data_IF_392851108447
#
_entry.id   IF_392851108447
#
_cell.length_a   1.000
_cell.length_b   1.000
_cell.length_c   1.000
_cell.angle_alpha   90.00
_cell.angle_beta   90.00
_cell.angle_gamma   90.00
#
_symmetry.space_group_name_H-M   'P 1'
#
loop_
_entity.id
_entity.type
_entity.pdbx_description
1 polymer ?
2 non-polymer ?
#
# COMPACT_ATOMS: atom_id res chain seq x y z
N UNK A 46 38.80 19.73 -10.12
CA UNK A 46 38.48 20.57 -11.31
C UNK A 46 37.95 21.86 -10.70
N UNK A 47 36.86 22.41 -11.24
CA UNK A 47 36.38 23.76 -10.80
C UNK A 47 34.86 23.85 -10.91
N UNK A 48 34.22 22.88 -11.55
CA UNK A 48 32.74 22.88 -11.64
C UNK A 48 32.20 22.18 -10.41
N UNK A 49 32.76 21.02 -10.09
CA UNK A 49 32.23 20.23 -8.94
C UNK A 49 31.75 21.14 -7.81
N UNK A 50 32.58 22.08 -7.29
CA UNK A 50 32.18 22.92 -6.17
C UNK A 50 30.87 23.67 -6.47
N UNK A 51 30.69 24.07 -7.72
CA UNK A 51 29.53 24.87 -8.08
C UNK A 51 28.29 23.99 -8.26
N UNK A 52 28.48 22.86 -8.96
CA UNK A 52 27.40 21.90 -9.20
C UNK A 52 26.95 21.26 -7.90
N UNK A 53 27.89 20.99 -6.99
CA UNK A 53 27.54 20.45 -5.70
C UNK A 53 26.65 21.40 -4.92
N UNK A 54 26.97 22.70 -4.94
CA UNK A 54 26.13 23.69 -4.30
C UNK A 54 24.80 23.80 -5.01
N UNK A 55 24.83 23.77 -6.35
CA UNK A 55 23.60 23.79 -7.12
C UNK A 55 22.70 22.61 -6.77
N UNK A 56 23.29 21.40 -6.70
CA UNK A 56 22.50 20.19 -6.53
C UNK A 56 22.09 19.99 -5.09
N UNK A 57 23.05 20.06 -4.16
CA UNK A 57 22.74 19.85 -2.75
C UNK A 57 21.74 20.87 -2.25
N UNK A 58 21.77 22.08 -2.79
CA UNK A 58 20.78 23.07 -2.38
C UNK A 58 19.39 22.74 -2.92
N UNK A 59 19.26 22.45 -4.22
CA UNK A 59 17.99 21.97 -4.77
C UNK A 59 17.45 20.81 -3.94
N UNK A 60 18.30 19.81 -3.65
CA UNK A 60 17.86 18.63 -2.92
C UNK A 60 17.49 18.98 -1.49
N UNK A 61 18.25 19.86 -0.85
CA UNK A 61 17.95 20.22 0.53
C UNK A 61 16.60 20.91 0.63
N UNK A 62 16.34 21.88 -0.26
CA UNK A 62 15.12 22.65 -0.15
C UNK A 62 13.91 21.82 -0.55
N UNK A 63 14.02 21.07 -1.65
CA UNK A 63 12.98 20.13 -2.04
C UNK A 63 12.64 19.18 -0.90
N UNK A 64 13.65 18.66 -0.22
CA UNK A 64 13.37 17.72 0.85
C UNK A 64 12.74 18.41 2.04
N UNK A 65 13.22 19.60 2.38
CA UNK A 65 12.63 20.36 3.49
C UNK A 65 11.20 20.77 3.13
N UNK A 66 11.00 21.26 1.91
CA UNK A 66 9.66 21.66 1.50
C UNK A 66 8.71 20.47 1.48
N UNK A 67 9.09 19.40 0.79
CA UNK A 67 8.16 18.32 0.54
C UNK A 67 7.83 17.52 1.79
N UNK A 68 8.84 17.23 2.60
CA UNK A 68 8.58 16.44 3.80
C UNK A 68 7.72 17.21 4.79
N UNK A 69 7.95 18.51 4.95
CA UNK A 69 7.09 19.25 5.89
C UNK A 69 5.71 19.50 5.30
N UNK A 70 5.63 19.70 3.99
CA UNK A 70 4.34 19.69 3.32
C UNK A 70 3.58 18.42 3.67
N UNK A 71 4.24 17.27 3.56
CA UNK A 71 3.61 16.00 3.87
C UNK A 71 3.25 15.90 5.35
N UNK A 72 4.14 16.33 6.24
CA UNK A 72 3.82 16.29 7.67
C UNK A 72 2.65 17.21 7.98
N UNK A 73 2.54 18.32 7.26
CA UNK A 73 1.50 19.30 7.53
C UNK A 73 0.12 18.74 7.17
N UNK A 74 -0.07 18.38 5.90
CA UNK A 74 -1.36 17.88 5.42
C UNK A 74 -1.78 16.62 6.17
N UNK A 75 -0.83 15.87 6.74
CA UNK A 75 -1.25 14.69 7.48
C UNK A 75 -1.72 15.02 8.90
N UNK A 76 -0.99 15.83 9.66
CA UNK A 76 -1.49 16.16 11.00
C UNK A 76 -2.70 17.08 10.92
N UNK A 77 -2.84 17.84 9.84
CA UNK A 77 -4.01 18.67 9.64
C UNK A 77 -5.25 17.81 9.35
N UNK A 78 -5.29 17.15 8.21
CA UNK A 78 -6.40 16.29 7.78
C UNK A 78 -6.30 14.92 8.43
N UNK A 79 -7.08 14.66 9.50
CA UNK A 79 -7.07 13.32 10.08
C UNK A 79 -7.88 12.33 9.26
N UNK A 80 -8.68 12.79 8.33
CA UNK A 80 -9.24 11.78 7.44
C UNK A 80 -8.13 11.14 6.61
N UNK A 81 -7.06 11.91 6.31
CA UNK A 81 -5.92 11.38 5.53
C UNK A 81 -5.11 10.36 6.31
N UNK A 82 -5.19 10.35 7.65
CA UNK A 82 -4.38 9.45 8.49
C UNK A 82 -4.99 8.06 8.55
N UNK A 83 -4.81 7.33 7.46
CA UNK A 83 -5.03 5.88 7.42
C UNK A 83 -3.87 5.16 8.10
N UNK A 84 -3.94 3.83 8.12
CA UNK A 84 -2.78 3.07 8.60
C UNK A 84 -1.61 3.24 7.65
N UNK A 85 -1.88 3.16 6.34
CA UNK A 85 -0.82 3.35 5.36
C UNK A 85 -0.15 4.68 5.53
N UNK A 86 -0.93 5.76 5.56
CA UNK A 86 -0.33 7.09 5.65
C UNK A 86 0.26 7.41 7.02
N UNK A 87 0.06 6.56 8.02
CA UNK A 87 0.69 6.78 9.31
C UNK A 87 2.14 6.32 9.26
N UNK A 88 2.38 5.15 8.65
CA UNK A 88 3.75 4.78 8.36
C UNK A 88 4.38 5.75 7.35
N UNK A 89 3.60 6.26 6.40
CA UNK A 89 4.13 7.26 5.47
C UNK A 89 4.53 8.53 6.19
N UNK A 90 3.91 8.80 7.33
CA UNK A 90 4.26 9.98 8.10
C UNK A 90 5.54 9.74 8.87
N UNK A 91 5.75 8.52 9.35
CA UNK A 91 6.98 8.20 10.07
C UNK A 91 8.17 8.10 9.12
N UNK A 92 7.93 7.62 7.91
CA UNK A 92 8.91 7.69 6.84
C UNK A 92 9.30 9.13 6.51
N UNK A 93 8.35 10.07 6.61
CA UNK A 93 8.65 11.46 6.25
C UNK A 93 9.38 12.20 7.34
N UNK A 94 9.20 11.77 8.59
CA UNK A 94 9.97 12.36 9.69
C UNK A 94 11.44 11.97 9.59
N UNK A 95 11.73 10.72 9.21
CA UNK A 95 13.12 10.32 8.96
C UNK A 95 13.74 11.15 7.86
N UNK A 96 13.07 11.20 6.70
CA UNK A 96 13.59 11.96 5.56
C UNK A 96 13.97 13.37 5.98
N UNK A 97 13.23 13.92 6.94
CA UNK A 97 13.47 15.30 7.36
C UNK A 97 14.65 15.36 8.31
N UNK A 98 14.70 14.43 9.26
CA UNK A 98 15.85 14.27 10.14
C UNK A 98 17.15 14.12 9.34
N UNK A 99 17.09 13.32 8.29
CA UNK A 99 18.25 13.10 7.42
C UNK A 99 18.60 14.35 6.64
N UNK A 100 17.57 15.10 6.21
CA UNK A 100 17.82 16.34 5.48
C UNK A 100 18.37 17.44 6.37
N UNK A 101 17.98 17.47 7.65
CA UNK A 101 18.35 18.55 8.57
C UNK A 101 19.54 18.24 9.47
N UNK A 102 19.67 17.01 9.95
CA UNK A 102 20.75 16.71 10.87
C UNK A 102 21.89 15.96 10.21
N UNK A 103 21.86 15.81 8.87
CA UNK A 103 22.85 15.00 8.19
C UNK A 103 23.32 15.61 6.88
N UNK A 104 22.40 16.07 6.05
CA UNK A 104 22.83 16.61 4.75
C UNK A 104 23.83 17.75 4.89
N UNK A 105 23.59 18.79 5.69
CA UNK A 105 24.62 19.87 5.79
C UNK A 105 25.92 19.39 6.40
N UNK A 106 25.85 18.70 7.53
CA UNK A 106 27.01 18.20 8.25
C UNK A 106 27.79 17.15 7.47
N UNK A 107 27.42 16.95 6.21
CA UNK A 107 28.18 15.99 5.40
C UNK A 107 28.58 16.65 4.09
N UNK A 108 27.94 17.75 3.71
CA UNK A 108 28.37 18.38 2.44
C UNK A 108 29.28 19.55 2.78
N UNK A 109 28.87 20.38 3.74
CA UNK A 109 29.74 21.52 4.12
C UNK A 109 31.14 20.96 4.38
N UNK A 110 31.33 20.02 5.31
CA UNK A 110 32.66 19.42 5.53
C UNK A 110 33.23 18.79 4.27
N UNK A 111 32.39 18.34 3.34
CA UNK A 111 32.92 17.85 2.09
C UNK A 111 33.35 18.98 1.16
N UNK A 112 32.69 20.13 1.24
CA UNK A 112 33.09 21.28 0.43
C UNK A 112 34.35 21.91 1.01
N UNK A 113 34.33 22.19 2.31
CA UNK A 113 35.50 22.71 3.02
C UNK A 113 36.67 21.74 2.97
N UNK A 114 36.40 20.48 2.62
CA UNK A 114 37.32 19.37 2.81
C UNK A 114 37.92 19.36 4.23
N UNK A 115 37.06 19.71 5.20
CA UNK A 115 37.48 19.74 6.62
C UNK A 115 36.24 19.68 7.52
N UNK A 116 36.21 18.75 8.48
CA UNK A 116 35.10 18.64 9.43
C UNK A 116 35.29 19.66 10.55
N UNK A 117 34.65 20.82 10.42
CA UNK A 117 34.85 21.96 11.31
C UNK A 117 33.83 22.02 12.45
N UNK A 118 32.98 21.00 12.61
CA UNK A 118 32.09 20.97 13.75
C UNK A 118 32.75 20.18 14.88
N UNK A 119 32.06 20.03 16.00
CA UNK A 119 32.66 19.37 17.15
C UNK A 119 32.81 17.87 16.95
N UNK A 120 33.52 17.24 17.89
CA UNK A 120 33.52 15.78 17.91
C UNK A 120 32.12 15.22 18.20
N UNK A 121 31.34 15.91 19.03
CA UNK A 121 30.02 15.41 19.36
C UNK A 121 29.05 15.56 18.20
N UNK A 122 29.18 16.63 17.40
CA UNK A 122 28.33 16.76 16.22
C UNK A 122 28.63 15.63 15.23
N UNK A 123 29.92 15.30 15.07
CA UNK A 123 30.34 14.19 14.22
C UNK A 123 29.70 12.88 14.67
N UNK A 124 29.71 12.60 15.98
CA UNK A 124 29.06 11.41 16.52
C UNK A 124 27.57 11.46 16.28
N UNK A 125 26.99 12.67 16.28
CA UNK A 125 25.56 12.84 16.22
C UNK A 125 25.02 12.64 14.81
N UNK A 126 25.62 13.34 13.83
CA UNK A 126 25.09 13.26 12.49
C UNK A 126 25.28 11.85 11.93
N UNK A 127 26.34 11.16 12.36
CA UNK A 127 26.48 9.74 12.06
C UNK A 127 25.35 8.92 12.69
N UNK A 128 24.92 9.33 13.90
CA UNK A 128 23.90 8.59 14.62
C UNK A 128 22.53 8.76 13.98
N UNK A 129 22.18 9.98 13.60
CA UNK A 129 20.90 10.20 12.95
C UNK A 129 20.88 9.66 11.54
N UNK A 130 22.04 9.54 10.89
CA UNK A 130 22.02 8.99 9.54
C UNK A 130 21.71 7.50 9.55
N UNK A 131 22.34 6.76 10.47
CA UNK A 131 22.02 5.35 10.59
C UNK A 131 20.60 5.11 11.06
N UNK A 132 20.12 5.95 11.97
CA UNK A 132 18.76 5.80 12.47
C UNK A 132 17.75 6.04 11.36
N UNK A 133 17.99 7.07 10.55
CA UNK A 133 17.06 7.42 9.48
C UNK A 133 16.86 6.24 8.53
N UNK A 134 17.96 5.69 8.01
CA UNK A 134 17.89 4.52 7.11
C UNK A 134 17.09 3.39 7.76
N UNK A 135 17.42 3.07 9.01
CA UNK A 135 16.78 1.99 9.74
C UNK A 135 15.26 2.18 9.82
N UNK A 136 14.82 3.36 10.26
CA UNK A 136 13.40 3.63 10.40
C UNK A 136 12.69 3.53 9.05
N UNK A 137 13.24 4.22 8.05
CA UNK A 137 12.65 4.24 6.71
C UNK A 137 12.50 2.83 6.15
N UNK A 138 13.57 2.04 6.25
CA UNK A 138 13.55 0.67 5.78
C UNK A 138 12.41 -0.11 6.42
N UNK A 139 12.32 -0.07 7.74
CA UNK A 139 11.35 -0.90 8.43
C UNK A 139 9.93 -0.33 8.37
N UNK A 140 9.78 0.97 8.04
CA UNK A 140 8.46 1.51 7.76
C UNK A 140 7.96 1.05 6.40
N UNK A 141 8.88 0.97 5.43
CA UNK A 141 8.47 0.42 4.16
C UNK A 141 8.00 -1.01 4.33
N UNK A 142 8.74 -1.78 5.14
CA UNK A 142 8.35 -3.15 5.44
C UNK A 142 7.00 -3.18 6.13
N UNK A 143 6.79 -2.25 7.08
CA UNK A 143 5.50 -2.16 7.76
C UNK A 143 4.37 -1.98 6.76
N UNK A 144 4.55 -1.05 5.80
CA UNK A 144 3.50 -0.76 4.84
C UNK A 144 3.17 -2.00 3.99
N UNK A 145 4.19 -2.73 3.56
CA UNK A 145 3.99 -3.90 2.72
C UNK A 145 3.19 -4.99 3.44
N UNK A 146 3.44 -5.18 4.73
CA UNK A 146 2.70 -6.19 5.49
C UNK A 146 1.31 -5.71 5.82
N UNK A 147 1.15 -4.41 5.98
CA UNK A 147 -0.15 -3.81 6.25
C UNK A 147 -1.04 -3.94 5.02
N UNK A 148 -0.50 -3.56 3.84
CA UNK A 148 -1.25 -3.73 2.61
C UNK A 148 -1.54 -5.20 2.35
N UNK A 149 -0.57 -6.07 2.64
CA UNK A 149 -0.80 -7.49 2.46
C UNK A 149 -1.98 -7.96 3.30
N UNK A 150 -2.01 -7.54 4.56
CA UNK A 150 -3.11 -7.89 5.43
C UNK A 150 -4.44 -7.34 4.94
N UNK A 151 -4.44 -6.12 4.41
CA UNK A 151 -5.69 -5.52 3.99
C UNK A 151 -6.17 -6.01 2.64
N UNK A 152 -5.30 -6.61 1.83
CA UNK A 152 -5.64 -7.03 0.49
C UNK A 152 -5.71 -8.55 0.37
N UNK A 153 -4.81 -9.26 1.04
CA UNK A 153 -4.73 -10.70 0.85
C UNK A 153 -5.34 -11.49 1.99
N UNK A 154 -5.50 -10.88 3.16
CA UNK A 154 -6.18 -11.59 4.26
C UNK A 154 -6.95 -10.55 5.06
N UNK A 155 -7.82 -9.78 4.36
CA UNK A 155 -8.60 -8.69 4.94
C UNK A 155 -9.52 -9.05 6.11
N UNK A 156 -10.34 -10.08 5.94
CA UNK A 156 -11.29 -10.53 7.00
C UNK A 156 -10.71 -11.77 7.68
N UNK A 157 -9.38 -11.82 7.83
CA UNK A 157 -8.62 -12.90 8.50
C UNK A 157 -7.58 -12.24 9.37
N UNK A 158 -7.16 -11.01 9.03
CA UNK A 158 -6.17 -10.37 9.92
C UNK A 158 -6.79 -8.97 10.07
N UNK A 159 -7.40 -8.72 11.23
CA UNK A 159 -7.92 -7.35 11.42
C UNK A 159 -6.90 -6.60 12.28
N UNK A 160 -6.23 -7.36 13.15
CA UNK A 160 -5.25 -6.81 14.07
C UNK A 160 -4.29 -5.83 13.40
N UNK A 161 -3.73 -6.16 12.21
CA UNK A 161 -2.71 -5.27 11.68
C UNK A 161 -3.28 -3.99 11.09
N UNK A 162 -4.59 -3.84 11.01
CA UNK A 162 -5.10 -2.55 10.58
C UNK A 162 -5.42 -1.60 11.74
N UNK A 163 -5.48 -2.09 12.98
CA UNK A 163 -5.80 -1.15 14.05
C UNK A 163 -4.72 -0.06 14.11
N UNK A 164 -5.17 1.18 13.99
CA UNK A 164 -4.29 2.33 13.93
C UNK A 164 -3.58 2.59 15.26
N UNK A 165 -4.02 1.94 16.34
CA UNK A 165 -3.21 1.88 17.56
C UNK A 165 -2.07 0.88 17.44
N UNK A 166 -2.29 -0.21 16.69
CA UNK A 166 -1.17 -1.09 16.36
C UNK A 166 -0.20 -0.39 15.41
N UNK A 167 -0.70 0.52 14.58
CA UNK A 167 0.18 1.27 13.69
C UNK A 167 1.14 2.16 14.47
N UNK A 168 0.64 2.80 15.52
CA UNK A 168 1.51 3.59 16.38
C UNK A 168 2.35 2.71 17.31
N UNK A 169 1.99 1.44 17.46
CA UNK A 169 2.83 0.54 18.28
C UNK A 169 4.10 0.16 17.53
N UNK A 170 3.96 -0.27 16.28
CA UNK A 170 5.16 -0.65 15.52
C UNK A 170 6.03 0.57 15.27
N UNK A 171 5.43 1.71 14.97
CA UNK A 171 6.22 2.91 14.70
C UNK A 171 7.05 3.28 15.93
N UNK A 172 6.42 3.32 17.10
CA UNK A 172 7.18 3.54 18.34
C UNK A 172 8.28 2.51 18.48
N UNK A 173 8.02 1.27 18.10
CA UNK A 173 9.06 0.26 18.22
C UNK A 173 10.14 0.45 17.16
N UNK A 174 9.78 1.01 16.00
CA UNK A 174 10.76 1.20 14.93
C UNK A 174 11.78 2.27 15.29
N UNK A 175 11.32 3.41 15.81
CA UNK A 175 12.27 4.44 16.22
C UNK A 175 13.11 3.97 17.40
N UNK A 176 12.47 3.38 18.41
CA UNK A 176 13.18 2.96 19.61
C UNK A 176 14.25 1.95 19.25
N UNK A 177 13.89 0.93 18.45
CA UNK A 177 14.90 -0.07 18.21
C UNK A 177 15.94 0.40 17.20
N UNK A 178 15.57 1.33 16.31
CA UNK A 178 16.55 1.92 15.40
C UNK A 178 17.63 2.68 16.16
N UNK A 179 17.22 3.50 17.12
CA UNK A 179 18.18 4.23 17.94
C UNK A 179 19.05 3.29 18.75
N UNK A 180 18.50 2.16 19.17
CA UNK A 180 19.29 1.26 20.01
C UNK A 180 20.32 0.50 19.21
N UNK A 181 19.92 -0.02 18.04
CA UNK A 181 20.83 -0.81 17.22
C UNK A 181 21.91 0.08 16.59
N UNK A 182 21.61 1.35 16.33
CA UNK A 182 22.55 2.27 15.72
C UNK A 182 23.49 2.96 16.73
N UNK A 183 23.52 2.50 17.98
CA UNK A 183 24.39 3.15 18.96
C UNK A 183 25.90 2.98 18.73
N UNK A 184 26.40 2.01 17.96
CA UNK A 184 27.85 2.00 17.71
C UNK A 184 28.31 3.22 16.96
N UNK A 185 27.41 3.88 16.21
CA UNK A 185 27.84 5.05 15.44
C UNK A 185 28.35 6.14 16.36
N UNK A 186 27.58 6.67 17.32
CA UNK A 186 28.15 7.68 18.22
C UNK A 186 29.24 7.15 19.13
N UNK A 187 29.26 5.83 19.39
CA UNK A 187 30.31 5.29 20.25
C UNK A 187 31.65 5.27 19.53
N UNK A 188 31.68 4.85 18.27
CA UNK A 188 32.93 4.66 17.55
C UNK A 188 33.17 5.71 16.48
N UNK A 189 32.43 6.81 16.49
CA UNK A 189 32.65 7.87 15.52
C UNK A 189 33.56 8.89 16.16
N UNK A 190 34.57 9.32 15.41
CA UNK A 190 35.61 10.18 15.97
C UNK A 190 36.20 11.07 14.89
N UNK A 191 36.79 12.17 15.33
CA UNK A 191 37.56 12.99 14.42
C UNK A 191 38.89 12.30 14.13
N UNK A 192 39.21 12.15 12.87
CA UNK A 192 40.52 11.61 12.49
C UNK A 192 41.34 12.76 11.92
N UNK A 193 42.43 13.15 12.59
CA UNK A 193 43.22 14.29 12.12
C UNK A 193 44.09 13.90 10.96
N UNK A 194 44.18 14.79 9.98
CA UNK A 194 44.99 14.56 8.80
C UNK A 194 45.54 15.90 8.35
N UNK A 195 46.58 15.84 7.51
CA UNK A 195 47.24 17.08 7.06
C UNK A 195 47.12 17.23 5.56
N UNK A 196 46.35 18.22 5.13
CA UNK A 196 46.23 18.56 3.70
C UNK A 196 47.62 19.09 3.37
N UNK A 197 47.84 19.59 2.16
CA UNK A 197 49.26 19.81 1.80
C UNK A 197 49.74 21.10 2.47
N UNK A 198 51.05 21.17 2.71
CA UNK A 198 51.76 22.29 3.37
C UNK A 198 51.49 22.26 4.88
N UNK A 199 51.09 21.13 5.44
CA UNK A 199 50.94 21.10 6.92
C UNK A 199 49.71 21.85 7.43
N UNK A 200 48.65 22.01 6.64
CA UNK A 200 47.47 22.73 7.14
C UNK A 200 46.66 21.59 7.76
N UNK A 201 46.63 21.56 9.08
CA UNK A 201 46.01 20.46 9.81
C UNK A 201 44.49 20.58 9.76
N UNK A 202 43.81 19.43 9.65
CA UNK A 202 42.36 19.39 9.59
C UNK A 202 41.85 18.05 10.14
N UNK A 203 40.55 17.96 10.34
CA UNK A 203 39.94 16.78 10.90
C UNK A 203 38.93 16.19 9.92
N UNK A 204 38.55 14.94 10.16
CA UNK A 204 37.51 14.33 9.34
C UNK A 204 36.75 13.33 10.19
N UNK A 205 35.43 13.39 10.11
CA UNK A 205 34.55 12.52 10.89
C UNK A 205 34.54 11.14 10.27
N UNK A 206 35.01 10.16 11.02
CA UNK A 206 35.08 8.78 10.49
C UNK A 206 34.56 7.80 11.53
N UNK A 207 34.00 6.68 11.06
CA UNK A 207 33.43 5.65 11.92
C UNK A 207 34.39 4.46 11.91
N UNK A 208 35.12 4.24 13.01
CA UNK A 208 36.16 3.22 13.08
C UNK A 208 35.99 2.34 14.31
N UNK A 209 35.60 1.10 14.06
CA UNK A 209 35.47 0.03 15.02
C UNK A 209 36.84 -0.57 15.28
N UNK A 210 37.02 -1.26 16.42
CA UNK A 210 38.38 -1.66 16.86
C UNK A 210 39.25 -2.35 15.82
N UNK A 211 38.71 -3.18 14.92
CA UNK A 211 39.57 -3.84 13.93
C UNK A 211 38.81 -4.10 12.64
N UNK A 212 39.52 -4.71 11.68
CA UNK A 212 38.97 -4.96 10.34
C UNK A 212 37.83 -5.98 10.37
N UNK A 213 37.91 -6.98 11.26
CA UNK A 213 36.88 -8.00 11.35
C UNK A 213 35.57 -7.41 11.83
N UNK A 214 35.61 -6.53 12.83
CA UNK A 214 34.38 -5.91 13.30
C UNK A 214 33.79 -4.99 12.23
N UNK A 215 34.65 -4.22 11.55
CA UNK A 215 34.19 -3.37 10.46
C UNK A 215 33.41 -4.19 9.46
N UNK A 216 33.98 -5.33 9.06
CA UNK A 216 33.34 -6.19 8.07
C UNK A 216 32.03 -6.76 8.61
N UNK A 217 32.04 -7.21 9.87
CA UNK A 217 30.84 -7.82 10.45
C UNK A 217 29.70 -6.82 10.59
N UNK A 218 30.01 -5.55 10.88
CA UNK A 218 28.95 -4.56 11.06
C UNK A 218 28.28 -4.22 9.74
N UNK A 219 29.09 -3.90 8.72
CA UNK A 219 28.55 -3.57 7.41
C UNK A 219 27.84 -4.76 6.76
N UNK A 220 28.26 -6.00 7.07
CA UNK A 220 27.51 -7.13 6.55
C UNK A 220 26.20 -7.30 7.30
N UNK A 221 26.22 -7.03 8.61
CA UNK A 221 25.00 -7.09 9.42
C UNK A 221 24.02 -6.00 9.00
N UNK A 222 24.53 -4.81 8.68
CA UNK A 222 23.64 -3.74 8.22
C UNK A 222 23.09 -4.03 6.84
N UNK A 223 23.89 -4.65 5.97
CA UNK A 223 23.34 -5.09 4.69
C UNK A 223 22.22 -6.11 4.89
N UNK A 224 22.32 -6.96 5.91
CA UNK A 224 21.32 -7.98 6.11
C UNK A 224 20.03 -7.39 6.69
N UNK A 225 20.13 -6.66 7.81
CA UNK A 225 18.92 -6.21 8.47
C UNK A 225 18.35 -4.94 7.88
N UNK A 226 19.01 -4.31 6.89
CA UNK A 226 18.44 -3.14 6.24
C UNK A 226 18.11 -3.31 4.76
N UNK A 227 18.60 -4.35 4.10
CA UNK A 227 18.27 -4.47 2.68
C UNK A 227 17.92 -5.89 2.27
N UNK A 228 18.73 -6.88 2.68
CA UNK A 228 18.46 -8.25 2.25
C UNK A 228 17.16 -8.78 2.88
N UNK A 229 17.07 -8.76 4.21
CA UNK A 229 15.89 -9.26 4.89
C UNK A 229 14.72 -8.32 4.62
N UNK A 230 14.83 -7.00 4.87
CA UNK A 230 13.72 -6.10 4.51
C UNK A 230 13.31 -6.19 3.04
N UNK A 231 14.26 -6.45 2.15
CA UNK A 231 13.94 -6.50 0.74
C UNK A 231 13.09 -7.70 0.36
N UNK A 232 13.32 -8.85 1.01
CA UNK A 232 12.60 -10.03 0.55
C UNK A 232 11.24 -10.14 1.24
N UNK A 233 11.14 -9.71 2.51
CA UNK A 233 9.81 -9.63 3.12
C UNK A 233 8.95 -8.67 2.33
N UNK A 234 9.52 -7.52 1.95
CA UNK A 234 8.87 -6.60 1.02
C UNK A 234 8.46 -7.29 -0.27
N UNK A 235 9.35 -8.10 -0.83
CA UNK A 235 9.11 -8.67 -2.14
C UNK A 235 8.07 -9.80 -2.08
N UNK A 236 8.12 -10.63 -1.04
CA UNK A 236 7.08 -11.65 -0.91
C UNK A 236 5.73 -10.98 -0.71
N UNK A 237 5.68 -9.89 0.07
CA UNK A 237 4.42 -9.21 0.32
C UNK A 237 3.88 -8.60 -0.96
N UNK A 238 4.65 -7.72 -1.60
CA UNK A 238 4.16 -7.08 -2.81
C UNK A 238 3.91 -8.09 -3.95
N UNK A 239 4.51 -9.28 -3.88
CA UNK A 239 4.24 -10.29 -4.90
C UNK A 239 2.86 -10.92 -4.73
N UNK A 240 2.55 -11.33 -3.50
CA UNK A 240 1.23 -11.85 -3.16
C UNK A 240 0.14 -10.79 -3.34
N UNK A 241 0.40 -9.56 -2.88
CA UNK A 241 -0.50 -8.45 -3.14
C UNK A 241 -0.75 -8.31 -4.63
N UNK A 242 0.32 -8.36 -5.42
CA UNK A 242 0.19 -8.21 -6.86
C UNK A 242 -0.45 -9.44 -7.50
N UNK A 243 -0.45 -10.57 -6.80
CA UNK A 243 -1.12 -11.76 -7.30
C UNK A 243 -2.62 -11.62 -7.17
N UNK A 244 -3.09 -11.27 -5.97
CA UNK A 244 -4.51 -11.06 -5.72
C UNK A 244 -5.08 -9.97 -6.62
N UNK A 245 -4.41 -8.81 -6.67
CA UNK A 245 -4.87 -7.69 -7.46
C UNK A 245 -4.91 -7.99 -8.95
N UNK A 246 -4.21 -9.04 -9.39
CA UNK A 246 -4.27 -9.46 -10.79
C UNK A 246 -5.59 -10.17 -11.08
N UNK A 247 -5.96 -11.12 -10.22
CA UNK A 247 -7.17 -11.92 -10.43
C UNK A 247 -8.40 -11.05 -10.57
N UNK A 248 -8.42 -9.90 -9.91
CA UNK A 248 -9.43 -8.90 -10.15
C UNK A 248 -10.73 -9.18 -9.40
N UNK A 249 -11.80 -8.79 -10.06
CA UNK A 249 -13.14 -8.74 -9.48
C UNK A 249 -13.88 -10.05 -9.70
N UNK A 250 -14.55 -10.51 -8.65
CA UNK A 250 -15.34 -11.73 -8.72
C UNK A 250 -16.82 -11.38 -8.41
N UNK A 251 -17.65 -12.42 -8.24
CA UNK A 251 -19.08 -12.20 -8.02
C UNK A 251 -19.35 -11.66 -6.62
N UNK A 252 -18.52 -12.05 -5.65
CA UNK A 252 -18.72 -11.57 -4.29
C UNK A 252 -18.34 -10.10 -4.18
N UNK A 253 -17.28 -9.69 -4.89
CA UNK A 253 -16.91 -8.29 -5.02
C UNK A 253 -18.02 -7.49 -5.71
N UNK A 254 -18.44 -7.97 -6.88
CA UNK A 254 -19.50 -7.35 -7.67
C UNK A 254 -20.75 -7.13 -6.83
N UNK A 255 -21.23 -8.19 -6.18
CA UNK A 255 -22.43 -8.11 -5.37
C UNK A 255 -22.24 -7.30 -4.10
N UNK A 256 -21.00 -7.20 -3.59
CA UNK A 256 -20.75 -6.35 -2.44
C UNK A 256 -20.85 -4.88 -2.80
N UNK A 257 -20.40 -4.53 -4.00
CA UNK A 257 -20.55 -3.17 -4.48
C UNK A 257 -22.01 -2.88 -4.77
N UNK A 258 -22.72 -3.86 -5.35
CA UNK A 258 -24.11 -3.66 -5.79
C UNK A 258 -24.94 -3.25 -4.57
N UNK A 259 -24.76 -3.88 -3.41
CA UNK A 259 -25.70 -3.77 -2.30
C UNK A 259 -25.14 -3.22 -1.00
N UNK A 260 -23.82 -3.21 -0.81
CA UNK A 260 -23.24 -2.66 0.41
C UNK A 260 -23.42 -3.57 1.61
N UNK A 261 -23.47 -2.95 2.79
CA UNK A 261 -23.73 -3.70 4.04
C UNK A 261 -24.62 -2.82 4.93
N UNK A 262 -25.74 -3.38 5.39
CA UNK A 262 -26.68 -2.73 6.27
C UNK A 262 -26.96 -3.69 7.42
N UNK A 263 -26.63 -3.29 8.63
CA UNK A 263 -26.66 -4.21 9.75
C UNK A 263 -28.00 -4.25 10.47
N UNK A 264 -28.93 -3.37 10.11
CA UNK A 264 -30.30 -3.40 10.61
C UNK A 264 -31.26 -3.58 9.44
N UNK A 265 -32.42 -4.16 9.73
CA UNK A 265 -33.44 -4.44 8.71
C UNK A 265 -33.67 -3.16 7.93
N UNK A 266 -33.97 -3.31 6.65
CA UNK A 266 -34.33 -2.16 5.83
C UNK A 266 -35.09 -2.71 4.63
N UNK A 267 -35.51 -1.78 3.79
CA UNK A 267 -36.33 -2.16 2.61
C UNK A 267 -35.48 -2.01 1.36
N UNK A 268 -36.00 -2.58 0.28
CA UNK A 268 -35.38 -2.56 -1.04
C UNK A 268 -36.18 -1.60 -1.92
N UNK A 269 -35.74 -1.44 -3.16
CA UNK A 269 -36.50 -0.51 -4.05
C UNK A 269 -37.92 -1.04 -4.20
N UNK A 270 -38.09 -2.35 -4.03
CA UNK A 270 -39.41 -3.00 -4.17
C UNK A 270 -40.24 -2.76 -2.92
N UNK A 271 -39.59 -2.69 -1.75
CA UNK A 271 -40.33 -2.44 -0.48
C UNK A 271 -40.23 -3.61 0.48
N UNK A 272 -39.65 -4.73 0.03
CA UNK A 272 -39.49 -5.93 0.84
C UNK A 272 -38.35 -5.78 1.85
N UNK A 273 -38.50 -6.45 3.00
CA UNK A 273 -37.49 -6.37 4.05
C UNK A 273 -36.23 -7.13 3.64
N UNK A 274 -35.07 -6.49 3.81
CA UNK A 274 -33.79 -7.13 3.51
C UNK A 274 -32.77 -6.73 4.58
N UNK A 275 -31.72 -7.55 4.69
CA UNK A 275 -30.74 -7.43 5.76
C UNK A 275 -29.35 -7.77 5.19
N UNK A 276 -28.32 -7.24 5.85
CA UNK A 276 -26.96 -7.64 5.50
C UNK A 276 -26.59 -7.19 4.10
N UNK A 277 -26.13 -8.14 3.30
CA UNK A 277 -25.80 -7.88 1.90
C UNK A 277 -26.96 -8.45 1.08
N UNK A 278 -28.02 -7.66 0.92
CA UNK A 278 -29.16 -8.00 0.07
C UNK A 278 -29.81 -9.36 0.26
N UNK A 279 -29.96 -9.79 1.50
CA UNK A 279 -30.64 -11.05 1.77
C UNK A 279 -32.10 -10.75 2.03
N UNK A 280 -32.98 -11.39 1.24
CA UNK A 280 -34.41 -11.17 1.32
C UNK A 280 -35.01 -12.03 2.44
N UNK A 281 -35.63 -11.35 3.42
CA UNK A 281 -36.26 -12.02 4.57
C UNK A 281 -37.74 -12.34 4.40
N UNK A 282 -38.55 -11.32 4.11
CA UNK A 282 -39.95 -11.58 3.81
C UNK A 282 -40.44 -10.45 2.91
N UNK A 283 -41.44 -10.80 2.09
CA UNK A 283 -42.14 -9.84 1.26
C UNK A 283 -43.43 -9.33 1.90
N UNK A 284 -43.97 -10.08 2.86
CA UNK A 284 -45.07 -9.59 3.69
C UNK A 284 -44.80 -8.18 4.19
N UNK A 285 -45.83 -7.33 4.26
CA UNK A 285 -45.64 -5.96 4.81
C UNK A 285 -45.33 -5.92 6.31
N UNK A 286 -45.46 -7.04 7.03
CA UNK A 286 -45.29 -7.02 8.49
C UNK A 286 -43.82 -6.96 8.86
N UNK A 287 -43.50 -6.07 9.80
CA UNK A 287 -42.11 -6.01 10.30
C UNK A 287 -41.95 -7.17 11.29
N UNK A 288 -43.07 -7.66 11.84
CA UNK A 288 -42.99 -8.74 12.80
C UNK A 288 -42.66 -10.07 12.13
N UNK A 289 -43.14 -10.29 10.91
CA UNK A 289 -42.73 -11.49 10.18
C UNK A 289 -41.27 -11.41 9.73
N UNK A 290 -40.70 -10.21 9.63
CA UNK A 290 -39.31 -10.07 9.18
C UNK A 290 -38.34 -10.24 10.35
N UNK A 291 -38.59 -9.55 11.46
CA UNK A 291 -37.86 -9.83 12.69
C UNK A 291 -37.89 -11.32 13.01
N UNK A 292 -38.96 -12.00 12.63
CA UNK A 292 -39.05 -13.44 12.85
C UNK A 292 -38.18 -14.22 11.87
N UNK A 293 -38.33 -13.94 10.57
CA UNK A 293 -37.53 -14.61 9.55
C UNK A 293 -36.05 -14.31 9.73
N UNK A 294 -35.72 -13.13 10.26
CA UNK A 294 -34.33 -12.79 10.52
C UNK A 294 -33.75 -13.68 11.61
N UNK A 295 -34.43 -13.73 12.77
CA UNK A 295 -33.89 -14.48 13.88
C UNK A 295 -33.60 -15.92 13.51
N UNK A 296 -34.31 -16.42 12.50
CA UNK A 296 -34.14 -17.82 12.05
C UNK A 296 -32.98 -17.93 11.05
N UNK A 297 -32.45 -16.81 10.57
CA UNK A 297 -31.32 -16.84 9.62
C UNK A 297 -30.05 -17.32 10.32
N UNK A 298 -29.91 -16.99 11.60
CA UNK A 298 -28.67 -17.19 12.33
C UNK A 298 -28.78 -18.16 13.48
N UNK A 299 -29.46 -17.69 14.52
CA UNK A 299 -29.32 -18.19 15.87
C UNK A 299 -30.26 -17.40 16.77
N UNK A 300 -29.66 -16.64 17.69
CA UNK A 300 -30.35 -15.87 18.77
C UNK A 300 -31.42 -14.90 18.29
N UNK A 301 -32.12 -14.27 19.24
CA UNK A 301 -33.09 -13.19 18.92
C UNK A 301 -32.26 -11.94 18.62
N UNK A 302 -32.07 -11.69 17.33
CA UNK A 302 -31.24 -10.61 16.79
C UNK A 302 -31.82 -9.23 17.07
N UNK A 303 -33.10 -9.15 17.44
CA UNK A 303 -33.82 -7.92 17.78
C UNK A 303 -33.72 -6.88 16.67
N UNK A 304 -33.32 -7.28 15.46
CA UNK A 304 -33.20 -6.38 14.33
C UNK A 304 -31.83 -6.00 13.81
N UNK A 305 -30.80 -5.99 14.66
CA UNK A 305 -29.44 -5.64 14.26
C UNK A 305 -28.58 -6.90 14.34
N UNK A 306 -27.57 -6.96 13.47
CA UNK A 306 -26.85 -8.22 13.23
C UNK A 306 -25.38 -7.92 12.98
N UNK A 307 -24.52 -8.91 13.23
CA UNK A 307 -23.10 -8.65 13.08
C UNK A 307 -22.69 -8.70 11.62
N UNK A 308 -21.46 -8.22 11.35
CA UNK A 308 -20.92 -8.30 10.00
C UNK A 308 -20.61 -9.74 9.59
N UNK A 309 -20.13 -10.56 10.53
CA UNK A 309 -19.75 -11.93 10.17
C UNK A 309 -20.97 -12.78 9.90
N UNK A 310 -22.11 -12.37 10.44
CA UNK A 310 -23.36 -13.08 10.15
C UNK A 310 -23.91 -12.68 8.78
N UNK A 311 -23.82 -11.41 8.43
CA UNK A 311 -24.14 -11.00 7.06
C UNK A 311 -23.30 -11.77 6.06
N UNK A 312 -21.98 -11.82 6.26
CA UNK A 312 -21.10 -12.53 5.35
C UNK A 312 -21.41 -14.03 5.31
N UNK A 313 -21.70 -14.62 6.47
CA UNK A 313 -22.11 -16.02 6.50
C UNK A 313 -23.39 -16.20 5.71
N UNK A 314 -24.35 -15.29 5.90
CA UNK A 314 -25.60 -15.32 5.13
C UNK A 314 -25.35 -15.00 3.67
N UNK A 315 -24.43 -14.06 3.40
CA UNK A 315 -24.18 -13.60 2.03
C UNK A 315 -23.48 -14.66 1.20
N UNK A 316 -22.73 -15.56 1.84
CA UNK A 316 -22.15 -16.67 1.10
C UNK A 316 -23.19 -17.74 0.82
N UNK A 317 -24.07 -18.00 1.78
CA UNK A 317 -25.20 -18.89 1.52
C UNK A 317 -26.08 -18.34 0.41
N UNK A 318 -26.24 -17.02 0.38
CA UNK A 318 -27.04 -16.37 -0.66
C UNK A 318 -26.46 -16.61 -2.04
N UNK A 319 -25.19 -16.29 -2.24
CA UNK A 319 -24.54 -16.58 -3.52
C UNK A 319 -24.63 -18.08 -3.81
N UNK A 320 -24.52 -18.89 -2.76
CA UNK A 320 -24.74 -20.32 -2.91
C UNK A 320 -26.14 -20.60 -3.43
N UNK A 321 -27.15 -19.96 -2.85
CA UNK A 321 -28.54 -20.16 -3.25
C UNK A 321 -28.76 -19.76 -4.70
N UNK A 322 -28.25 -18.58 -5.09
CA UNK A 322 -28.49 -18.05 -6.43
C UNK A 322 -27.88 -18.94 -7.50
N UNK A 323 -26.66 -19.45 -7.28
CA UNK A 323 -26.06 -20.32 -8.29
C UNK A 323 -26.80 -21.64 -8.34
N UNK A 324 -27.25 -22.13 -7.18
CA UNK A 324 -28.02 -23.37 -7.16
C UNK A 324 -29.30 -23.22 -7.97
N UNK A 325 -29.97 -22.08 -7.82
CA UNK A 325 -31.18 -21.83 -8.59
C UNK A 325 -30.95 -21.86 -10.09
N UNK A 326 -29.88 -21.20 -10.56
CA UNK A 326 -29.58 -21.18 -11.99
C UNK A 326 -29.44 -22.60 -12.53
N UNK A 327 -28.83 -23.49 -11.74
CA UNK A 327 -28.59 -24.85 -12.21
C UNK A 327 -29.79 -25.77 -12.00
N UNK A 328 -30.76 -25.39 -11.15
CA UNK A 328 -32.01 -26.13 -10.98
C UNK A 328 -33.11 -25.67 -11.94
N UNK A 329 -33.09 -24.41 -12.37
CA UNK A 329 -34.04 -23.90 -13.33
C UNK A 329 -33.59 -24.28 -14.73
N UNK A 330 -34.37 -25.12 -15.42
CA UNK A 330 -33.94 -25.72 -16.69
C UNK A 330 -34.13 -24.79 -17.89
N UNK A 331 -34.19 -23.49 -17.62
CA UNK A 331 -34.28 -22.45 -18.68
C UNK A 331 -33.07 -21.52 -18.55
N UNK A 332 -32.61 -21.31 -17.32
CA UNK A 332 -31.41 -20.53 -17.02
C UNK A 332 -30.14 -21.32 -17.30
N UNK A 333 -30.11 -22.60 -16.87
CA UNK A 333 -28.91 -23.44 -16.98
C UNK A 333 -28.41 -23.62 -18.41
N UNK A 334 -29.25 -23.82 -19.40
CA UNK A 334 -28.75 -23.76 -20.78
C UNK A 334 -28.09 -22.44 -21.13
N UNK A 335 -28.51 -21.33 -20.54
CA UNK A 335 -27.88 -20.04 -20.84
C UNK A 335 -26.61 -19.85 -20.02
N UNK A 336 -26.65 -20.20 -18.74
CA UNK A 336 -25.50 -20.16 -17.85
C UNK A 336 -24.28 -20.86 -18.45
N UNK A 337 -24.47 -22.13 -18.87
CA UNK A 337 -23.41 -22.91 -19.48
C UNK A 337 -22.72 -22.12 -20.59
N UNK A 338 -23.48 -21.34 -21.37
CA UNK A 338 -22.94 -20.66 -22.54
C UNK A 338 -22.14 -19.40 -22.22
N UNK A 339 -22.11 -18.94 -20.97
CA UNK A 339 -21.46 -17.67 -20.69
C UNK A 339 -20.05 -17.86 -20.12
N UNK A 340 -19.21 -16.85 -20.34
CA UNK A 340 -17.87 -16.90 -19.74
C UNK A 340 -18.04 -16.41 -18.30
N UNK A 341 -17.04 -16.69 -17.47
CA UNK A 341 -16.90 -16.28 -16.06
C UNK A 341 -17.51 -14.92 -15.69
N UNK A 342 -17.28 -13.87 -16.48
CA UNK A 342 -17.79 -12.60 -15.98
C UNK A 342 -19.26 -12.42 -16.37
N UNK A 343 -19.65 -12.95 -17.52
CA UNK A 343 -21.07 -12.93 -17.86
C UNK A 343 -21.86 -13.90 -17.00
N UNK A 344 -21.25 -15.02 -16.58
CA UNK A 344 -21.89 -15.85 -15.58
C UNK A 344 -22.18 -15.06 -14.32
N UNK A 345 -21.21 -14.24 -13.89
CA UNK A 345 -21.38 -13.44 -12.68
C UNK A 345 -22.53 -12.45 -12.84
N UNK A 346 -22.72 -11.93 -14.05
CA UNK A 346 -23.80 -11.00 -14.30
C UNK A 346 -25.15 -11.72 -14.21
N UNK A 347 -25.20 -12.98 -14.63
CA UNK A 347 -26.42 -13.75 -14.45
C UNK A 347 -26.62 -14.11 -12.98
N UNK A 348 -25.54 -14.41 -12.27
CA UNK A 348 -25.65 -14.72 -10.85
C UNK A 348 -26.13 -13.48 -10.09
N UNK A 349 -25.71 -12.30 -10.55
CA UNK A 349 -26.09 -11.05 -9.91
C UNK A 349 -27.59 -10.83 -10.01
N UNK A 350 -28.16 -11.22 -11.13
CA UNK A 350 -29.56 -10.98 -11.38
C UNK A 350 -30.42 -11.91 -10.55
N UNK A 351 -30.04 -13.19 -10.51
CA UNK A 351 -30.76 -14.17 -9.69
C UNK A 351 -30.58 -13.89 -8.20
N UNK A 352 -29.46 -13.27 -7.82
CA UNK A 352 -29.30 -12.79 -6.45
C UNK A 352 -30.33 -11.72 -6.13
N UNK A 353 -30.64 -10.86 -7.10
CA UNK A 353 -31.51 -9.70 -6.86
C UNK A 353 -32.99 -10.08 -6.96
N UNK A 354 -33.38 -10.76 -8.05
CA UNK A 354 -34.78 -11.01 -8.37
C UNK A 354 -35.24 -12.46 -8.18
N UNK A 355 -34.33 -13.38 -7.89
CA UNK A 355 -34.70 -14.76 -7.65
C UNK A 355 -34.60 -15.63 -8.90
N UNK A 356 -34.58 -16.94 -8.67
CA UNK A 356 -34.55 -17.91 -9.76
C UNK A 356 -35.77 -17.74 -10.68
N UNK A 357 -36.99 -17.71 -10.12
CA UNK A 357 -38.17 -17.62 -10.97
C UNK A 357 -38.32 -16.23 -11.59
N UNK A 358 -37.96 -15.18 -10.85
CA UNK A 358 -38.08 -13.82 -11.39
C UNK A 358 -37.24 -13.61 -12.66
N UNK A 359 -36.06 -14.20 -12.71
CA UNK A 359 -35.08 -13.94 -13.78
C UNK A 359 -35.33 -14.85 -14.99
N UNK A 360 -35.72 -16.10 -14.77
CA UNK A 360 -36.12 -16.92 -15.92
C UNK A 360 -37.33 -16.33 -16.66
N UNK A 361 -38.04 -15.38 -16.05
CA UNK A 361 -39.05 -14.63 -16.78
C UNK A 361 -38.49 -13.83 -17.95
N UNK A 362 -37.21 -13.47 -17.91
CA UNK A 362 -36.60 -12.64 -18.94
C UNK A 362 -36.28 -13.46 -20.20
N UNK A 363 -37.30 -14.15 -20.72
CA UNK A 363 -37.09 -15.12 -21.79
C UNK A 363 -36.53 -14.48 -23.05
N UNK A 364 -37.03 -13.28 -23.39
CA UNK A 364 -36.50 -12.58 -24.56
C UNK A 364 -35.00 -12.35 -24.45
N UNK A 365 -34.55 -11.78 -23.31
CA UNK A 365 -33.13 -11.43 -23.14
C UNK A 365 -32.25 -12.66 -23.01
N UNK A 366 -32.73 -13.70 -22.33
CA UNK A 366 -31.97 -14.94 -22.18
C UNK A 366 -31.80 -15.67 -23.50
N UNK A 367 -32.63 -15.39 -24.48
CA UNK A 367 -32.40 -15.94 -25.81
C UNK A 367 -31.16 -15.32 -26.44
N UNK A 368 -31.06 -14.01 -26.36
CA UNK A 368 -30.02 -13.28 -27.04
C UNK A 368 -28.65 -13.49 -26.38
N UNK A 369 -28.63 -13.69 -25.06
CA UNK A 369 -27.41 -14.07 -24.37
C UNK A 369 -26.99 -15.48 -24.72
N UNK A 370 -27.95 -16.40 -24.78
CA UNK A 370 -27.70 -17.77 -25.22
C UNK A 370 -27.15 -17.80 -26.64
N UNK A 371 -27.47 -16.80 -27.44
CA UNK A 371 -27.03 -16.75 -28.83
C UNK A 371 -25.91 -15.74 -29.04
N UNK A 372 -25.13 -15.45 -27.99
CA UNK A 372 -23.93 -14.61 -28.04
C UNK A 372 -24.19 -13.20 -28.56
N UNK A 373 -25.46 -12.79 -28.66
CA UNK A 373 -25.81 -11.49 -29.21
C UNK A 373 -25.87 -10.49 -28.05
N UNK A 374 -24.74 -9.84 -27.78
CA UNK A 374 -24.53 -9.09 -26.55
C UNK A 374 -25.08 -7.68 -26.63
N UNK A 375 -24.67 -6.88 -27.62
CA UNK A 375 -25.30 -5.58 -27.81
C UNK A 375 -26.82 -5.72 -27.78
N UNK A 376 -27.34 -6.73 -28.47
CA UNK A 376 -28.78 -6.95 -28.58
C UNK A 376 -29.46 -7.13 -27.23
N UNK A 377 -29.02 -8.14 -26.47
CA UNK A 377 -29.60 -8.38 -25.16
C UNK A 377 -29.40 -7.22 -24.20
N UNK A 378 -28.46 -6.30 -24.48
CA UNK A 378 -28.23 -5.14 -23.61
C UNK A 378 -29.25 -4.05 -23.86
N UNK A 379 -29.63 -3.85 -25.14
CA UNK A 379 -30.74 -2.97 -25.48
C UNK A 379 -31.99 -3.43 -24.75
N UNK A 380 -32.27 -4.74 -24.82
CA UNK A 380 -33.52 -5.27 -24.32
C UNK A 380 -33.60 -5.18 -22.81
N UNK A 381 -32.50 -5.50 -22.12
CA UNK A 381 -32.50 -5.52 -20.67
C UNK A 381 -32.72 -4.13 -20.08
N UNK A 382 -32.33 -3.08 -20.79
CA UNK A 382 -32.64 -1.75 -20.33
C UNK A 382 -34.08 -1.30 -20.67
N UNK A 383 -34.89 -2.13 -21.33
CA UNK A 383 -36.32 -1.81 -21.47
C UNK A 383 -37.17 -2.47 -20.39
N UNK A 384 -36.55 -3.14 -19.42
CA UNK A 384 -37.26 -3.93 -18.43
C UNK A 384 -37.63 -3.13 -17.18
N UNK A 385 -38.55 -3.69 -16.40
CA UNK A 385 -38.90 -3.13 -15.10
C UNK A 385 -37.71 -3.21 -14.14
N UNK A 386 -36.93 -4.29 -14.23
CA UNK A 386 -35.72 -4.41 -13.43
C UNK A 386 -34.80 -3.21 -13.64
N UNK A 387 -34.49 -2.89 -14.91
CA UNK A 387 -33.67 -1.71 -15.19
C UNK A 387 -34.32 -0.44 -14.66
N UNK A 388 -35.65 -0.32 -14.80
CA UNK A 388 -36.35 0.90 -14.41
C UNK A 388 -36.45 1.03 -12.89
N UNK A 389 -36.50 -0.10 -12.17
CA UNK A 389 -36.55 -0.06 -10.71
C UNK A 389 -35.20 0.33 -10.11
N UNK A 390 -34.09 -0.20 -10.66
CA UNK A 390 -32.73 0.03 -10.16
C UNK A 390 -31.78 0.26 -11.32
N UNK A 391 -31.70 1.48 -11.83
CA UNK A 391 -30.93 1.69 -13.07
C UNK A 391 -29.41 1.64 -12.88
N UNK A 392 -28.88 2.25 -11.82
CA UNK A 392 -27.43 2.24 -11.60
C UNK A 392 -26.88 0.81 -11.51
N UNK A 393 -27.53 -0.04 -10.70
CA UNK A 393 -27.10 -1.42 -10.60
C UNK A 393 -27.27 -2.14 -11.92
N UNK A 394 -28.37 -1.84 -12.64
CA UNK A 394 -28.71 -2.52 -13.88
C UNK A 394 -27.80 -2.08 -15.03
N UNK A 395 -27.48 -0.78 -15.11
CA UNK A 395 -26.52 -0.32 -16.10
C UNK A 395 -25.19 -1.04 -15.94
N UNK A 396 -24.75 -1.22 -14.69
CA UNK A 396 -23.52 -1.95 -14.41
C UNK A 396 -23.59 -3.39 -14.91
N UNK A 397 -24.66 -4.11 -14.55
CA UNK A 397 -24.79 -5.52 -14.91
C UNK A 397 -24.88 -5.70 -16.42
N UNK A 398 -25.55 -4.75 -17.09
CA UNK A 398 -25.76 -4.84 -18.53
C UNK A 398 -24.44 -4.61 -19.27
N UNK A 399 -23.62 -3.65 -18.80
CA UNK A 399 -22.28 -3.45 -19.35
C UNK A 399 -21.46 -4.74 -19.27
N UNK A 400 -21.48 -5.37 -18.09
CA UNK A 400 -20.81 -6.65 -17.87
C UNK A 400 -21.26 -7.71 -18.88
N UNK A 401 -22.57 -7.80 -19.12
CA UNK A 401 -23.12 -8.68 -20.15
C UNK A 401 -22.65 -8.29 -21.53
N UNK A 402 -22.72 -7.00 -21.87
CA UNK A 402 -22.38 -6.55 -23.22
C UNK A 402 -20.89 -6.76 -23.50
N UNK A 403 -20.01 -6.38 -22.55
CA UNK A 403 -18.56 -6.37 -22.79
C UNK A 403 -17.83 -7.62 -22.33
N UNK A 404 -18.41 -8.44 -21.45
CA UNK A 404 -17.64 -9.57 -20.94
C UNK A 404 -16.40 -9.17 -20.13
N UNK A 405 -16.37 -7.94 -19.65
CA UNK A 405 -15.28 -7.44 -18.81
C UNK A 405 -15.84 -7.00 -17.47
N UNK A 406 -14.95 -6.57 -16.59
CA UNK A 406 -15.33 -6.04 -15.28
C UNK A 406 -15.23 -4.54 -15.23
N UNK A 407 -15.02 -3.87 -16.37
CA UNK A 407 -14.92 -2.42 -16.40
C UNK A 407 -15.96 -1.70 -15.54
N UNK A 408 -17.19 -2.20 -15.51
CA UNK A 408 -18.23 -1.54 -14.73
C UNK A 408 -18.00 -1.62 -13.23
N UNK A 409 -17.19 -2.56 -12.75
CA UNK A 409 -17.02 -2.71 -11.31
C UNK A 409 -15.61 -2.40 -10.82
N UNK A 410 -14.68 -2.25 -11.74
CA UNK A 410 -13.25 -2.08 -11.39
C UNK A 410 -12.89 -0.62 -11.20
N UNK A 411 -13.29 -0.03 -10.08
CA UNK A 411 -12.89 1.35 -9.77
C UNK A 411 -12.10 1.28 -8.47
N UNK A 412 -12.61 0.48 -7.53
CA UNK A 412 -11.91 0.27 -6.27
C UNK A 412 -10.67 -0.57 -6.48
N UNK A 413 -10.74 -1.55 -7.38
CA UNK A 413 -9.57 -2.33 -7.71
C UNK A 413 -8.48 -1.45 -8.33
N UNK A 414 -8.88 -0.61 -9.31
CA UNK A 414 -7.92 0.22 -10.03
C UNK A 414 -7.23 1.23 -9.12
N UNK A 415 -7.96 1.76 -8.12
CA UNK A 415 -7.33 2.68 -7.18
C UNK A 415 -6.32 1.95 -6.30
N UNK A 416 -6.65 0.71 -5.94
CA UNK A 416 -5.74 -0.11 -5.15
C UNK A 416 -4.45 -0.40 -5.92
N UNK A 417 -4.58 -0.80 -7.19
CA UNK A 417 -3.41 -1.03 -8.02
C UNK A 417 -2.54 0.23 -8.10
N UNK A 418 -3.17 1.39 -8.20
CA UNK A 418 -2.40 2.65 -8.26
C UNK A 418 -1.58 2.80 -6.99
N UNK A 419 -2.21 2.55 -5.84
CA UNK A 419 -1.53 2.72 -4.58
C UNK A 419 -0.33 1.79 -4.48
N UNK A 420 -0.55 0.50 -4.75
CA UNK A 420 0.51 -0.48 -4.60
C UNK A 420 1.64 -0.20 -5.57
N UNK A 421 1.29 0.22 -6.80
CA UNK A 421 2.33 0.56 -7.76
C UNK A 421 3.13 1.77 -7.27
N UNK A 422 2.49 2.69 -6.54
CA UNK A 422 3.23 3.79 -5.95
C UNK A 422 4.20 3.31 -4.87
N UNK A 423 3.76 2.37 -4.01
CA UNK A 423 4.66 1.89 -2.97
C UNK A 423 5.84 1.13 -3.56
N UNK A 424 5.59 0.36 -4.63
CA UNK A 424 6.66 -0.39 -5.27
C UNK A 424 7.68 0.57 -5.88
N UNK A 425 7.24 1.77 -6.31
CA UNK A 425 8.24 2.71 -6.81
C UNK A 425 9.00 3.37 -5.67
N UNK A 426 8.30 3.66 -4.56
CA UNK A 426 8.98 4.27 -3.41
C UNK A 426 10.06 3.33 -2.87
N UNK A 427 9.76 2.03 -2.76
CA UNK A 427 10.73 1.07 -2.28
C UNK A 427 11.91 0.98 -3.24
N UNK A 428 11.63 0.79 -4.54
CA UNK A 428 12.67 0.53 -5.52
C UNK A 428 13.66 1.70 -5.60
N UNK A 429 13.16 2.94 -5.57
CA UNK A 429 14.08 4.09 -5.56
C UNK A 429 14.79 4.24 -4.22
N UNK A 430 14.23 3.68 -3.14
CA UNK A 430 14.91 3.78 -1.85
C UNK A 430 16.11 2.86 -1.81
N UNK A 431 15.97 1.64 -2.34
CA UNK A 431 17.10 0.74 -2.49
C UNK A 431 18.09 1.33 -3.49
N UNK A 432 17.60 1.78 -4.64
CA UNK A 432 18.49 2.40 -5.61
C UNK A 432 19.29 3.54 -5.01
N UNK A 433 18.71 4.27 -4.06
CA UNK A 433 19.42 5.43 -3.54
C UNK A 433 20.44 5.08 -2.46
N UNK A 434 20.21 3.97 -1.73
CA UNK A 434 20.98 3.67 -0.53
C UNK A 434 21.99 2.56 -0.71
N UNK A 435 21.74 1.62 -1.62
CA UNK A 435 22.72 0.56 -1.85
C UNK A 435 24.09 1.11 -2.25
N UNK A 436 24.21 2.13 -3.11
CA UNK A 436 25.56 2.66 -3.40
C UNK A 436 26.36 2.99 -2.14
N UNK A 437 25.83 3.81 -1.23
CA UNK A 437 26.66 4.23 -0.10
C UNK A 437 26.93 3.06 0.84
N UNK A 438 25.94 2.18 1.06
CA UNK A 438 26.19 1.02 1.92
C UNK A 438 27.14 0.02 1.27
N UNK A 439 27.03 -0.16 -0.05
CA UNK A 439 27.97 -1.01 -0.76
C UNK A 439 29.38 -0.45 -0.74
N UNK A 440 29.53 0.89 -0.78
CA UNK A 440 30.86 1.48 -0.75
C UNK A 440 31.51 1.36 0.63
N UNK A 441 30.73 1.54 1.70
CA UNK A 441 31.25 1.40 3.05
C UNK A 441 31.63 -0.05 3.36
N UNK A 442 30.92 -1.00 2.76
CA UNK A 442 31.27 -2.40 2.95
C UNK A 442 32.55 -2.74 2.19
N UNK A 443 32.68 -2.21 0.97
CA UNK A 443 33.87 -2.42 0.17
C UNK A 443 35.07 -1.79 0.87
N UNK A 444 34.80 -0.74 1.64
CA UNK A 444 35.87 -0.06 2.38
C UNK A 444 36.22 -0.90 3.61
N UNK A 445 35.24 -1.60 4.18
CA UNK A 445 35.57 -2.44 5.32
C UNK A 445 36.29 -3.72 4.93
N UNK A 446 36.20 -4.12 3.67
CA UNK A 446 36.89 -5.37 3.25
C UNK A 446 38.24 -5.05 2.59
N UNK A 447 38.24 -4.09 1.66
CA UNK A 447 39.49 -3.70 0.95
C UNK A 447 39.56 -2.18 0.97
N UNK A 448 39.96 -1.60 2.09
CA UNK A 448 39.99 -0.12 2.17
C UNK A 448 40.91 0.47 1.10
N UNK A 449 41.87 -0.28 0.58
CA UNK A 449 42.78 0.29 -0.41
C UNK A 449 42.08 0.50 -1.74
N UNK A 450 41.50 -0.58 -2.28
CA UNK A 450 40.79 -0.53 -3.59
C UNK A 450 39.55 0.37 -3.54
N UNK A 451 38.90 0.46 -2.36
CA UNK A 451 37.69 1.27 -2.22
C UNK A 451 38.00 2.77 -2.23
N UNK A 452 38.96 3.18 -1.42
CA UNK A 452 39.24 4.63 -1.36
C UNK A 452 39.93 5.08 -2.64
N UNK A 453 40.60 4.16 -3.33
CA UNK A 453 41.39 4.54 -4.50
C UNK A 453 40.49 4.76 -5.71
N UNK A 454 39.32 4.15 -5.72
CA UNK A 454 38.43 4.26 -6.90
C UNK A 454 37.23 5.18 -6.60
N UNK A 455 37.05 5.63 -5.36
CA UNK A 455 35.89 6.43 -5.00
C UNK A 455 36.18 7.80 -4.41
N UNK A 456 37.35 8.01 -3.77
CA UNK A 456 37.45 9.08 -2.77
C UNK A 456 37.24 10.49 -3.33
N UNK A 457 37.33 10.68 -4.64
CA UNK A 457 37.09 12.01 -5.15
C UNK A 457 35.61 12.31 -5.36
N UNK A 458 35.23 12.56 -6.61
CA UNK A 458 33.84 12.80 -6.99
C UNK A 458 32.95 11.56 -6.96
N UNK A 459 33.46 10.34 -7.23
CA UNK A 459 32.55 9.17 -7.22
C UNK A 459 31.77 9.02 -5.93
N UNK A 460 32.43 9.13 -4.77
CA UNK A 460 31.72 9.08 -3.50
C UNK A 460 31.01 10.39 -3.18
N UNK A 461 31.40 11.49 -3.82
CA UNK A 461 30.70 12.74 -3.59
C UNK A 461 29.27 12.67 -4.15
N UNK A 462 29.08 11.94 -5.25
CA UNK A 462 27.78 11.78 -5.87
C UNK A 462 27.04 10.57 -5.35
N UNK A 463 27.75 9.52 -4.97
CA UNK A 463 27.11 8.40 -4.28
C UNK A 463 26.45 8.90 -3.00
N UNK A 464 27.15 9.75 -2.25
CA UNK A 464 26.57 10.37 -1.06
C UNK A 464 25.31 11.14 -1.44
N UNK A 465 25.38 11.88 -2.55
CA UNK A 465 24.29 12.74 -2.97
C UNK A 465 23.06 11.93 -3.36
N UNK A 466 23.29 10.77 -3.99
CA UNK A 466 22.23 9.83 -4.28
C UNK A 466 21.47 9.46 -3.01
N UNK A 467 22.21 9.26 -1.90
CA UNK A 467 21.61 8.86 -0.64
C UNK A 467 20.68 9.96 -0.10
N UNK A 468 21.18 11.20 -0.03
CA UNK A 468 20.36 12.34 0.39
C UNK A 468 19.22 12.65 -0.58
N UNK A 469 19.33 12.21 -1.84
CA UNK A 469 18.25 12.42 -2.77
C UNK A 469 17.03 11.59 -2.41
N UNK A 470 17.23 10.49 -1.66
CA UNK A 470 16.11 9.66 -1.24
C UNK A 470 15.12 10.44 -0.40
N UNK A 471 15.60 11.39 0.42
CA UNK A 471 14.69 12.08 1.34
C UNK A 471 13.75 13.03 0.64
N UNK A 472 14.01 13.40 -0.61
CA UNK A 472 13.09 14.27 -1.34
C UNK A 472 12.36 13.57 -2.47
N UNK A 473 12.51 12.25 -2.60
CA UNK A 473 11.86 11.50 -3.69
C UNK A 473 10.36 11.34 -3.43
N UNK A 474 10.00 10.80 -2.27
CA UNK A 474 8.60 10.48 -1.98
C UNK A 474 7.65 11.67 -2.05
N UNK A 475 7.98 12.86 -1.56
CA UNK A 475 7.03 13.97 -1.70
C UNK A 475 6.77 14.35 -3.14
N UNK A 476 7.79 14.30 -4.01
CA UNK A 476 7.54 14.52 -5.44
C UNK A 476 6.66 13.42 -6.00
N UNK A 477 6.72 12.22 -5.44
CA UNK A 477 5.96 11.09 -5.96
C UNK A 477 4.47 11.27 -5.64
N UNK A 478 4.13 11.61 -4.38
CA UNK A 478 2.74 11.91 -4.04
C UNK A 478 2.19 13.04 -4.91
N UNK A 479 3.04 14.01 -5.23
CA UNK A 479 2.66 15.13 -6.08
C UNK A 479 2.11 14.65 -7.41
N UNK A 480 2.85 13.76 -8.06
CA UNK A 480 2.43 13.24 -9.36
C UNK A 480 1.25 12.28 -9.26
N UNK A 481 0.94 11.90 -8.03
CA UNK A 481 -0.17 10.94 -7.76
C UNK A 481 -1.50 11.67 -7.90
N UNK A 482 -1.47 12.92 -8.34
CA UNK A 482 -2.70 13.72 -8.54
C UNK A 482 -2.94 14.09 -10.00
N UNK A 483 -2.25 15.12 -10.50
CA UNK A 483 -2.37 15.55 -11.92
C UNK A 483 -1.00 16.08 -12.32
X LIG B 1 33.73 7.81 1.78
X LIG B 1 34.13 9.19 1.92
X LIG B 1 34.34 9.57 3.39
X LIG B 1 34.29 8.69 4.28
X LIG B 1 34.56 10.75 3.72
X LIG B 1 24.83 4.49 7.28
X LIG B 1 25.24 4.44 5.94
X LIG B 1 35.45 4.55 -0.07
X LIG B 1 36.14 5.77 -0.14
X LIG B 1 25.39 5.41 8.15
X LIG B 1 26.20 5.32 5.49
X LIG B 1 34.24 4.51 0.60
X LIG B 1 35.65 6.92 0.46
X LIG B 1 27.80 8.58 5.91
X LIG B 1 32.59 5.93 1.93
X LIG B 1 31.51 7.88 3.05
X LIG B 1 26.36 6.28 7.68
X LIG B 1 27.80 7.18 5.84
X LIG B 1 29.76 7.49 4.76
X LIG B 1 26.74 6.24 6.37
X LIG B 1 32.64 7.26 2.26
X LIG B 1 33.75 5.67 1.20
X LIG B 1 34.43 6.86 1.14
X LIG B 1 28.86 6.64 5.20
X LIG B 1 30.90 7.03 4.02
X LIG B 1 31.15 8.98 2.86
X LIG B 1 29.23 9.05 5.13
X LIG B 1 27.07 7.50 8.76
#
# INVERSE_FOLDING_TARGET
DYKDDDDGAPDVVDSLLVNGSNITPPCELGLENETLFCLDQPRPSKEWQPAVQILLYSLIFLLSVLGNTLVITVLIRNKRMRTVTNIFLLSLAVSNLMLCLFCMPFNLIPNLLKDFIFGSAVCKTTTYFMGTSVSVSTWNLVAISLERYGAICKPLQSRVWQTKSHALKVIAATWCLSFTIMTPYPIYSNLVPFTKNNNQTANMCRFLLPNDVMQQSWHTFLLLILFLIPGIVMMVAYGLISLELYQGINIFEMLRIDEGLRLKIYKDTEGYYTIGIGHLLTKSPSLNAAKSELDKAIGRNTNGVITKDEAEKLFNQDVDAAVRGILRNAKLKPVYDSLDAVRRAALINMVFQMGETGVAGFTNSLRMLQQKRWDEAAVNLAKSRWYNQTPNRAKRVITTFRTGTWDAYAANLMAKKRVIRMLIVIVVLFFLCWMPIFSANAWRAYDTASAERRLSGTPISFILLLSYTSSCVNPIIYCFMNKRFRLGFMATFPCCPNPGPPGARGEVGEEEEGEFLEVLFQGPHHHHHHHHHH
1OE N CA C O OXT CAE CAF CAG CAH CAI CAJ CAK CAL CAM CAN CAT CAU CAV CAW CAX CAY CAZ CBA NAP NAQ OAB SAR CLA
#
